data_IF_377707093494
#
_entry.id   IF_377707093494
#
_cell.length_a   1.000
_cell.length_b   1.000
_cell.length_c   1.000
_cell.angle_alpha   90.00
_cell.angle_beta   90.00
_cell.angle_gamma   90.00
#
_symmetry.space_group_name_H-M   'P 1'
#
loop_
_entity.id
_entity.type
_entity.pdbx_description
1 polymer ?
#
# COMPACT_ATOMS: atom_id res chain seq x y z
N UNK A 1 -32.26 78.87 -4.04
CA UNK A 1 -30.72 78.99 -4.20
C UNK A 1 -30.95 78.74 -5.47
N UNK A 2 -29.36 78.72 -6.16
CA UNK A 2 -28.77 78.35 -7.45
C UNK A 2 -29.01 76.75 -7.93
N UNK A 3 -29.16 76.06 -9.00
CA UNK A 3 -29.16 76.78 -10.56
C UNK A 3 -27.75 76.22 -10.57
N UNK A 4 -27.66 75.70 -12.36
CA UNK A 4 -28.56 75.64 -13.27
C UNK A 4 -27.99 74.97 -14.74
N UNK A 5 -28.51 74.17 -15.59
CA UNK A 5 -28.17 74.13 -16.68
C UNK A 5 -26.82 73.42 -17.07
N UNK A 6 -26.66 72.56 -18.30
CA UNK A 6 -27.18 72.29 -19.41
C UNK A 6 -26.38 71.01 -20.35
N UNK A 7 -26.97 70.58 -21.08
CA UNK A 7 -26.40 69.84 -22.88
C UNK A 7 -24.84 69.93 -23.38
N UNK A 8 -24.27 68.04 -23.23
CA UNK A 8 -24.10 68.43 -24.55
C UNK A 8 -22.31 68.51 -25.31
N UNK A 9 -22.47 67.76 -26.26
CA UNK A 9 -21.59 67.52 -27.60
C UNK A 9 -19.85 67.18 -27.21
N UNK A 10 -19.23 66.79 -28.00
CA UNK A 10 -18.06 66.38 -28.17
C UNK A 10 -16.48 67.65 -28.41
N UNK A 11 -15.67 67.17 -28.23
CA UNK A 11 -14.63 67.43 -28.79
C UNK A 11 -13.17 67.02 -28.60
N UNK A 12 -12.16 66.57 -29.87
CA UNK A 12 -11.38 65.97 -30.33
C UNK A 12 -9.82 66.56 -30.28
N UNK A 13 -8.77 65.65 -30.42
CA UNK A 13 -7.16 66.08 -31.06
C UNK A 13 -6.35 65.92 -29.85
N UNK A 14 -5.72 65.03 -29.84
CA UNK A 14 -4.18 65.22 -29.96
C UNK A 14 -2.97 66.55 -28.95
N UNK A 15 -1.78 65.99 -28.29
CA UNK A 15 -0.76 65.32 -28.36
C UNK A 15 0.15 64.77 -27.54
N UNK A 16 1.53 64.61 -27.09
CA UNK A 16 2.29 64.22 -28.23
C UNK A 16 2.85 63.41 -27.12
N UNK A 17 4.27 62.28 -27.54
CA UNK A 17 5.73 62.16 -27.15
C UNK A 17 5.60 61.64 -25.65
N UNK A 18 5.90 60.49 -24.95
CA UNK A 18 7.71 59.72 -25.31
C UNK A 18 7.76 58.27 -25.37
N UNK A 19 8.45 57.91 -26.31
CA UNK A 19 9.44 56.54 -26.30
C UNK A 19 9.89 56.30 -24.90
N UNK A 20 9.36 54.93 -24.55
CA UNK A 20 10.97 53.83 -23.78
C UNK A 20 10.92 52.85 -24.98
N UNK A 21 11.69 52.58 -25.02
CA UNK A 21 12.66 51.26 -26.16
C UNK A 21 12.89 50.11 -25.14
N UNK A 22 11.93 49.58 -24.61
CA UNK A 22 12.40 47.76 -24.26
C UNK A 22 12.93 46.97 -24.90
N UNK A 23 14.16 46.47 -25.00
CA UNK A 23 14.20 45.98 -25.63
C UNK A 23 13.94 44.32 -25.28
N UNK A 24 13.20 43.50 -26.29
CA UNK A 24 13.40 41.95 -25.78
C UNK A 24 14.16 41.42 -25.15
N UNK A 25 14.29 40.93 -23.68
CA UNK A 25 15.11 40.19 -23.49
C UNK A 25 14.86 38.97 -23.57
N UNK A 26 16.34 38.13 -23.84
CA UNK A 26 16.43 37.07 -24.33
C UNK A 26 15.92 36.21 -23.01
N UNK A 27 14.30 35.69 -22.74
CA UNK A 27 14.48 34.56 -21.52
C UNK A 27 15.03 33.60 -22.33
N UNK A 28 15.87 33.07 -22.54
CA UNK A 28 16.85 31.86 -22.62
C UNK A 28 16.62 30.76 -22.22
N UNK A 29 16.09 29.71 -22.82
CA UNK A 29 16.53 28.33 -22.79
C UNK A 29 15.87 27.59 -21.47
N UNK A 30 16.35 28.11 -20.43
CA UNK A 30 15.97 27.24 -18.91
C UNK A 30 14.67 26.68 -18.71
N UNK A 31 13.55 27.71 -18.84
CA UNK A 31 12.31 28.04 -18.51
C UNK A 31 11.52 27.01 -19.72
N UNK A 32 12.20 27.15 -20.78
CA UNK A 32 11.30 26.39 -21.89
C UNK A 32 12.05 24.78 -21.44
N UNK A 33 13.13 24.25 -21.25
CA UNK A 33 13.69 23.36 -21.16
C UNK A 33 12.89 22.66 -20.07
N UNK A 34 12.42 23.21 -18.85
CA UNK A 34 12.20 22.97 -17.61
C UNK A 34 10.46 22.33 -18.56
N UNK A 35 9.42 23.49 -18.98
CA UNK A 35 8.71 22.98 -19.53
C UNK A 35 8.86 21.79 -20.68
N UNK A 36 9.62 21.62 -21.31
CA UNK A 36 10.06 20.42 -22.33
C UNK A 36 10.53 19.43 -20.92
N UNK A 37 10.91 19.42 -20.10
CA UNK A 37 11.33 18.00 -19.12
C UNK A 37 9.81 17.47 -18.30
N UNK A 38 8.95 18.63 -18.14
CA UNK A 38 7.60 18.13 -17.25
C UNK A 38 6.53 17.48 -18.78
N UNK A 39 6.71 18.38 -19.79
CA UNK A 39 5.88 17.52 -20.63
C UNK A 39 6.07 16.02 -21.25
N UNK A 40 7.61 16.08 -21.30
CA UNK A 40 8.16 14.36 -21.36
C UNK A 40 7.83 13.42 -20.20
N UNK A 41 6.96 14.23 -19.11
CA UNK A 41 6.15 12.75 -18.16
C UNK A 41 5.09 12.28 -19.29
N UNK A 42 5.20 12.55 -19.87
CA UNK A 42 4.04 11.94 -21.05
C UNK A 42 4.35 10.60 -21.76
N UNK A 43 5.83 10.36 -21.60
CA UNK A 43 6.17 8.99 -22.59
C UNK A 43 5.89 8.05 -21.82
N UNK A 44 5.55 6.69 -22.68
CA UNK A 44 4.82 5.18 -22.68
C UNK A 44 5.72 4.87 -21.38
N UNK A 45 5.11 3.54 -20.71
CA UNK A 45 5.85 3.09 -19.57
C UNK A 45 7.13 1.86 -19.69
N UNK A 46 8.25 2.21 -19.53
CA UNK A 46 9.11 1.57 -19.62
C UNK A 46 9.11 -0.25 -19.00
N UNK A 47 9.13 -0.74 -19.40
CA UNK A 47 9.23 -2.14 -18.59
C UNK A 47 10.48 -3.17 -18.60
N UNK A 48 10.80 -3.24 -17.51
CA UNK A 48 11.72 -4.65 -17.27
C UNK A 48 11.45 -5.57 -16.26
N UNK A 49 12.12 -6.99 -16.64
CA UNK A 49 10.91 -8.19 -16.25
C UNK A 49 12.06 -9.02 -15.83
N UNK A 50 11.67 -9.74 -14.41
CA UNK A 50 12.28 -10.09 -14.11
C UNK A 50 11.89 -12.48 -13.65
N UNK A 51 11.75 -13.00 -13.04
CA UNK A 51 11.06 -14.79 -13.24
C UNK A 51 9.66 -14.52 -13.02
N UNK A 52 9.41 -13.40 -11.63
CA UNK A 52 8.02 -13.28 -11.08
C UNK A 52 7.10 -11.95 -10.95
N UNK A 53 7.98 -11.11 -11.75
CA UNK A 53 7.68 -9.59 -11.68
C UNK A 53 8.44 -8.83 -13.37
N UNK A 54 7.06 -8.08 -13.67
CA UNK A 54 7.34 -6.63 -14.57
C UNK A 54 7.21 -5.28 -13.58
N UNK A 55 7.92 -4.96 -13.73
CA UNK A 55 7.82 -3.34 -13.19
C UNK A 55 8.10 -2.41 -14.67
N UNK A 56 7.48 -1.79 -14.35
CA UNK A 56 6.47 -0.56 -15.46
C UNK A 56 7.00 0.91 -14.98
N UNK A 57 7.78 1.82 -14.92
CA UNK A 57 8.02 2.88 -14.72
C UNK A 57 8.47 3.58 -15.81
N UNK A 58 7.97 5.02 -15.79
CA UNK A 58 8.51 6.27 -16.97
C UNK A 58 9.66 7.06 -16.98
N UNK A 59 10.64 6.76 -15.88
CA UNK A 59 11.96 7.55 -15.72
C UNK A 59 13.06 6.66 -13.93
N UNK A 60 13.47 6.41 -14.61
CA UNK A 60 14.38 6.38 -13.39
C UNK A 60 15.25 7.07 -12.59
N UNK A 61 15.11 6.57 -10.66
CA UNK A 61 15.43 7.91 -10.09
C UNK A 61 16.98 7.95 -10.43
N UNK A 62 18.21 6.70 -10.14
CA UNK A 62 19.24 6.55 -10.11
C UNK A 62 19.89 5.54 -10.57
N UNK A 63 20.60 5.59 -11.25
CA UNK A 63 20.84 4.22 -12.12
C UNK A 63 20.87 2.63 -11.45
N UNK A 64 20.01 2.06 -12.06
CA UNK A 64 20.01 0.82 -11.26
C UNK A 64 19.14 0.49 -10.49
N UNK A 65 18.40 1.17 -10.02
CA UNK A 65 17.11 1.80 -8.86
C UNK A 65 16.13 0.51 -9.65
N UNK A 66 15.57 0.38 -10.93
CA UNK A 66 14.68 -0.64 -11.34
C UNK A 66 15.14 -2.08 -10.71
N UNK A 67 16.43 -1.96 -11.16
CA UNK A 67 17.00 -2.93 -10.72
C UNK A 67 16.93 -3.71 -9.13
N UNK A 68 17.34 -2.29 -8.13
CA UNK A 68 17.23 -2.94 -6.79
C UNK A 68 15.63 -3.36 -6.39
N UNK A 69 14.65 -2.33 -7.15
CA UNK A 69 13.08 -3.17 -7.42
C UNK A 69 13.28 -4.12 -7.17
N UNK A 70 14.07 -4.99 -8.50
CA UNK A 70 13.71 -6.19 -8.88
C UNK A 70 14.08 -7.32 -8.17
N UNK A 71 15.15 -6.92 -7.49
CA UNK A 71 15.85 -7.76 -6.50
C UNK A 71 15.56 -7.54 -5.17
N UNK A 72 15.17 -6.71 -4.58
CA UNK A 72 13.80 -6.61 -3.62
C UNK A 72 12.44 -7.73 -3.75
N UNK A 73 11.70 -7.32 -4.92
CA UNK A 73 10.56 -8.03 -5.25
C UNK A 73 10.85 -9.74 -5.50
N UNK A 74 11.61 -10.24 -6.19
CA UNK A 74 12.33 -11.11 -6.18
C UNK A 74 12.66 -11.78 -4.70
N UNK A 75 13.33 -11.41 -4.04
CA UNK A 75 13.48 -11.79 -2.76
C UNK A 75 12.28 -11.68 -1.45
N UNK A 76 11.30 -10.65 -1.92
CA UNK A 76 10.25 -11.09 -0.90
C UNK A 76 9.00 -11.80 -1.48
N UNK A 77 8.97 -12.18 -2.45
CA UNK A 77 8.67 -13.63 -3.40
C UNK A 77 9.00 -14.43 -2.44
N UNK A 78 9.91 -15.14 -2.76
CA UNK A 78 10.49 -16.28 -2.08
C UNK A 78 10.22 -16.29 -0.49
N UNK A 79 10.54 -15.29 0.03
CA UNK A 79 10.47 -14.82 1.40
C UNK A 79 8.81 -15.26 2.07
N UNK A 80 7.63 -14.37 1.11
CA UNK A 80 6.75 -15.07 1.90
C UNK A 80 5.95 -16.57 1.63
N UNK A 81 6.41 -17.11 0.51
CA UNK A 81 5.78 -17.92 -0.04
C UNK A 81 6.44 -19.61 0.31
N UNK A 82 8.12 -18.85 1.22
CA UNK A 82 8.53 -19.95 2.23
C UNK A 82 8.01 -19.88 3.20
N UNK A 83 7.48 -18.63 3.92
CA UNK A 83 6.74 -18.78 5.45
C UNK A 83 5.78 -19.16 5.26
N UNK A 84 4.64 -19.04 4.74
CA UNK A 84 3.64 -19.47 4.88
C UNK A 84 3.34 -20.97 4.43
N UNK A 85 4.34 -21.39 3.36
CA UNK A 85 4.33 -22.55 3.14
C UNK A 85 3.60 -22.75 1.54
N UNK A 86 3.62 -21.54 1.16
CA UNK A 86 2.58 -21.29 -0.33
C UNK A 86 3.31 -21.86 -1.33
N UNK A 87 4.65 -22.56 -1.63
CA UNK A 87 5.61 -22.51 -2.40
C UNK A 87 4.81 -23.32 -3.78
N UNK A 88 3.83 -24.10 -4.04
CA UNK A 88 3.09 -25.48 -4.49
C UNK A 88 1.78 -24.47 -5.78
N UNK A 89 1.88 -23.39 -5.11
CA UNK A 89 0.56 -22.43 -5.62
C UNK A 89 0.78 -21.61 -6.49
N UNK A 90 0.47 -21.34 -7.92
CA UNK A 90 0.38 -20.47 -8.88
C UNK A 90 1.86 -19.71 -9.27
N UNK A 91 2.47 -20.70 -9.41
CA UNK A 91 3.53 -19.40 -10.03
C UNK A 91 3.30 -18.72 -10.69
N UNK A 92 4.09 -17.03 -10.64
CA UNK A 92 3.68 -15.93 -11.09
C UNK A 92 4.54 -15.79 -12.85
N UNK A 93 4.63 -17.25 -13.52
CA UNK A 93 6.15 -16.55 -14.28
C UNK A 93 4.98 -16.67 -15.63
N UNK A 94 6.07 -16.41 -17.03
CA UNK A 94 5.40 -15.85 -17.96
C UNK A 94 4.10 -14.79 -18.20
N UNK A 95 3.24 -15.44 -18.22
CA UNK A 95 2.25 -14.16 -18.53
C UNK A 95 1.40 -14.13 -17.05
N UNK A 96 1.76 -14.61 -15.85
CA UNK A 96 1.34 -14.60 -14.59
C UNK A 96 2.09 -13.92 -13.62
N UNK A 97 3.20 -12.95 -14.14
CA UNK A 97 4.00 -12.28 -13.40
C UNK A 97 2.96 -10.97 -12.65
N UNK A 98 3.18 -10.75 -11.69
CA UNK A 98 2.71 -9.29 -10.85
C UNK A 98 3.70 -8.72 -11.74
N UNK A 99 2.55 -7.31 -12.15
CA UNK A 99 2.64 -5.77 -12.50
C UNK A 99 3.07 -4.96 -11.69
N UNK A 100 4.09 -4.40 -11.35
CA UNK A 100 4.48 -3.66 -10.06
C UNK A 100 4.77 -1.92 -11.01
N UNK A 101 3.77 -0.81 -11.02
CA UNK A 101 3.78 0.44 -11.39
C UNK A 101 3.98 1.24 -10.64
N UNK A 102 5.30 1.79 -11.30
CA UNK A 102 6.26 2.69 -10.00
C UNK A 102 6.21 4.37 -10.97
N UNK A 103 5.22 5.06 -10.51
CA UNK A 103 5.00 6.35 -10.81
C UNK A 103 6.03 7.23 -10.09
N UNK A 104 6.51 8.42 -10.95
CA UNK A 104 7.79 9.34 -10.28
C UNK A 104 7.38 10.36 -9.13
N UNK A 105 5.98 10.70 -9.07
CA UNK A 105 5.22 11.50 -7.80
C UNK A 105 4.74 10.68 -7.08
N UNK A 106 4.16 11.03 -6.09
CA UNK A 106 3.02 10.61 -4.83
C UNK A 106 1.97 11.63 -5.43
N UNK A 107 1.85 12.31 -6.45
CA UNK A 107 1.02 12.96 -6.97
C UNK A 107 0.20 12.49 -8.24
N UNK A 108 1.32 11.77 -8.98
CA UNK A 108 1.18 11.07 -10.27
C UNK A 108 0.67 9.65 -10.00
N UNK A 109 0.53 9.00 -8.68
CA UNK A 109 0.28 7.92 -8.17
C UNK A 109 -1.37 8.16 -7.47
N UNK A 110 -1.07 9.59 -7.20
CA UNK A 110 -2.85 9.69 -6.45
C UNK A 110 -3.91 10.08 -8.07
N UNK A 111 -3.07 10.98 -8.69
CA UNK A 111 -4.11 11.44 -10.01
C UNK A 111 -4.38 9.96 -11.08
N UNK A 112 -3.57 9.11 -11.33
CA UNK A 112 -3.38 8.14 -11.72
C UNK A 112 -4.10 6.61 -11.04
N UNK A 113 -4.22 6.88 -9.93
CA UNK A 113 -5.35 5.74 -9.39
C UNK A 113 -6.12 5.81 -8.63
N UNK A 114 -6.61 7.47 -7.96
CA UNK A 114 -7.79 7.67 -6.95
C UNK A 114 -7.74 7.04 -5.63
N UNK A 115 -6.59 6.57 -5.25
CA UNK A 115 -6.72 6.28 -3.93
C UNK A 115 -6.30 7.20 -3.06
N UNK A 116 -6.20 7.66 -1.71
CA UNK A 116 -5.88 8.67 -0.85
C UNK A 116 -4.51 9.23 -1.14
N UNK A 117 -4.75 10.77 -0.37
CA UNK A 117 -3.14 11.19 -0.49
C UNK A 117 -2.12 10.51 0.56
N UNK A 118 -2.52 9.64 1.38
CA UNK A 118 -2.05 9.18 2.70
C UNK A 118 -1.76 7.28 2.59
N UNK A 119 -2.18 6.86 1.11
CA UNK A 119 -1.62 5.84 0.77
C UNK A 119 -0.23 5.34 0.24
N UNK A 120 0.34 4.89 0.37
CA UNK A 120 1.66 4.49 -0.02
C UNK A 120 2.10 3.56 -1.58
N UNK A 121 0.79 2.98 -1.43
CA UNK A 121 0.62 2.04 -2.74
C UNK A 121 -1.11 1.69 -2.53
N UNK A 122 -0.72 0.75 -3.59
CA UNK A 122 -2.71 -0.02 -3.80
C UNK A 122 -2.24 -1.72 -4.24
N UNK A 123 -2.88 -2.43 -3.85
CA UNK A 123 -2.99 -4.08 -4.44
C UNK A 123 -4.19 -3.90 -5.75
N UNK A 124 -4.16 -4.08 -6.39
CA UNK A 124 -5.03 -4.87 -7.39
C UNK A 124 -4.95 -6.09 -8.17
N UNK A 125 -5.27 -7.03 -6.57
CA UNK A 125 -5.06 -8.28 -6.39
C UNK A 125 -5.45 -9.04 -7.78
N UNK A 126 -7.12 -9.11 -8.26
CA UNK A 126 -7.41 -9.83 -9.37
C UNK A 126 -6.52 -8.99 -10.60
N UNK A 127 -5.84 -8.17 -10.70
CA UNK A 127 -5.20 -8.15 -11.93
C UNK A 127 -3.86 -8.59 -11.79
N UNK A 128 -2.76 -8.99 -10.61
CA UNK A 128 -1.87 -8.95 -10.00
C UNK A 128 -1.27 -7.63 -10.52
N UNK A 129 -1.46 -6.46 -9.95
CA UNK A 129 -0.78 -5.65 -10.04
C UNK A 129 -0.63 -4.83 -8.85
N UNK A 130 0.50 -3.97 -8.61
CA UNK A 130 0.61 -3.50 -7.19
C UNK A 130 1.06 -1.49 -8.35
N UNK A 131 0.91 -0.85 -7.17
CA UNK A 131 0.74 0.87 -8.16
C UNK A 131 1.46 1.32 -6.92
N UNK A 132 2.45 2.12 -6.80
CA UNK A 132 3.10 3.36 -6.03
C UNK A 132 4.33 3.89 -6.59
N UNK A 133 4.92 5.05 -5.49
CA UNK A 133 5.83 5.89 -6.40
C UNK A 133 7.37 5.58 -6.30
N UNK A 134 8.31 6.52 -6.85
CA UNK A 134 9.40 6.21 -6.10
C UNK A 134 10.29 6.86 -5.55
N UNK A 135 9.17 8.39 -4.72
CA UNK A 135 9.66 8.41 -3.89
C UNK A 135 9.30 8.04 -2.75
N UNK A 136 8.39 7.21 -2.01
CA UNK A 136 7.55 6.63 -1.02
C UNK A 136 8.93 6.16 0.10
N UNK A 137 8.32 6.83 1.06
CA UNK A 137 8.78 6.33 2.16
C UNK A 137 8.65 4.89 2.45
N UNK A 138 9.79 4.08 2.88
CA UNK A 138 9.88 3.11 2.89
C UNK A 138 9.15 1.81 1.73
N UNK A 139 9.04 2.60 0.60
CA UNK A 139 8.62 1.79 -0.39
C UNK A 139 9.03 0.21 -0.65
N UNK A 140 10.75 0.24 -0.35
CA UNK A 140 11.29 -0.87 0.04
C UNK A 140 11.46 -1.29 0.56
N UNK A 141 10.78 -1.30 1.69
CA UNK A 141 11.25 -1.59 3.22
C UNK A 141 9.89 -2.10 3.69
N UNK A 142 8.44 -2.19 3.62
CA UNK A 142 7.41 -1.92 4.45
C UNK A 142 6.57 -1.82 2.89
N UNK A 143 6.46 -1.24 2.33
CA UNK A 143 4.98 -1.14 1.25
C UNK A 143 5.20 -2.35 0.25
N UNK A 144 6.17 -2.62 -0.39
CA UNK A 144 6.42 -3.67 -1.42
C UNK A 144 6.18 -5.20 -0.79
N UNK A 145 6.50 -5.06 0.41
CA UNK A 145 6.36 -5.93 0.96
C UNK A 145 4.63 -6.13 1.99
N UNK A 146 4.51 -5.46 1.97
CA UNK A 146 2.99 -5.99 2.57
C UNK A 146 2.09 -5.50 1.73
N UNK A 147 2.16 -5.13 0.69
CA UNK A 147 0.93 -5.25 -1.25
C UNK A 147 1.36 -6.50 -1.35
N UNK A 148 2.91 -6.72 -1.57
CA UNK A 148 2.94 -8.86 -2.30
C UNK A 148 2.41 -9.70 -1.15
N UNK A 149 2.21 -8.75 0.30
CA UNK A 149 1.30 -10.26 1.36
C UNK A 149 0.04 -10.23 1.00
N UNK A 150 -0.54 -9.07 0.52
CA UNK A 150 -1.94 -9.22 0.68
C UNK A 150 -1.89 -10.15 -0.66
N UNK A 151 -1.15 -9.79 -1.81
CA UNK A 151 -1.52 -9.84 -3.13
C UNK A 151 -1.28 -11.88 -3.15
N UNK A 152 0.06 -12.40 -2.37
CA UNK A 152 0.43 -13.77 -2.41
C UNK A 152 -0.91 -14.43 -1.27
N UNK A 153 -1.26 -13.64 -0.03
CA UNK A 153 -2.35 -14.48 0.68
C UNK A 153 -3.57 -14.18 -0.40
N UNK A 154 -4.22 -13.66 -0.82
CA UNK A 154 -5.55 -13.41 -1.41
C UNK A 154 -5.48 -13.81 -2.44
N UNK A 155 -4.29 -14.66 -3.37
CA UNK A 155 -4.33 -15.72 -4.13
C UNK A 155 -4.35 -16.93 -3.93
N UNK A 156 -3.80 -17.01 -2.58
CA UNK A 156 -3.80 -18.44 -2.15
C UNK A 156 -5.33 -18.81 -1.58
N UNK A 157 -5.57 -17.85 -0.45
CA UNK A 157 -7.21 -18.01 -0.39
C UNK A 157 -8.09 -17.70 -1.01
N UNK A 158 -7.95 -17.22 -2.06
CA UNK A 158 -9.19 -16.88 -3.19
C UNK A 158 -9.93 -15.88 -2.89
N UNK A 159 -10.78 -15.14 -3.83
CA UNK A 159 -11.40 -14.33 -3.91
C UNK A 159 -13.38 -14.25 -3.47
N UNK A 160 -13.16 -15.22 -3.08
CA UNK A 160 -14.91 -15.67 -2.73
C UNK A 160 -15.22 -15.56 -1.75
N UNK A 161 -14.24 -16.51 -0.44
CA UNK A 161 -14.59 -16.53 0.94
C UNK A 161 -14.45 -14.61 1.78
N UNK A 162 -15.55 -14.55 2.39
CA UNK A 162 -15.43 -13.54 2.93
C UNK A 162 -14.01 -14.02 4.29
N UNK A 163 -13.09 -12.84 4.18
CA UNK A 163 -11.95 -12.73 5.49
C UNK A 163 -12.11 -11.45 6.25
N UNK A 164 -12.09 -11.36 7.65
CA UNK A 164 -11.95 -9.91 8.29
C UNK A 164 -10.87 -9.40 7.86
N UNK A 165 -10.73 -7.98 8.01
CA UNK A 165 -9.89 -7.37 7.85
C UNK A 165 -8.78 -7.81 8.41
N UNK A 166 -8.67 -8.02 10.16
CA UNK A 166 -7.47 -8.24 10.41
C UNK A 166 -6.86 -9.41 10.09
N UNK A 167 -7.08 -10.56 9.69
CA UNK A 167 -6.50 -11.64 9.28
C UNK A 167 -5.50 -11.22 7.54
N UNK A 168 -6.63 -10.44 6.96
CA UNK A 168 -5.60 -10.03 5.73
C UNK A 168 -4.58 -8.73 5.92
N UNK A 169 -4.87 -7.71 6.92
CA UNK A 169 -4.21 -6.79 6.94
C UNK A 169 -2.63 -7.31 8.02
N UNK A 170 -3.18 -8.34 8.93
CA UNK A 170 -1.94 -8.63 9.90
C UNK A 170 -1.18 -10.03 8.62
N UNK A 171 -1.38 -10.45 7.70
CA UNK A 171 -1.02 -11.33 6.96
C UNK A 171 0.43 -10.34 5.87
N UNK A 172 -0.35 -9.22 5.56
CA UNK A 172 0.82 -8.02 4.99
C UNK A 172 1.59 -7.74 6.03
N UNK A 173 1.35 -7.01 7.15
CA UNK A 173 2.12 -6.25 8.43
C UNK A 173 3.06 -7.39 8.29
N UNK A 174 2.65 -8.94 8.78
CA UNK A 174 3.88 -9.62 8.94
C UNK A 174 5.31 -9.43 8.11
N UNK A 175 5.15 -8.93 6.81
CA UNK A 175 6.03 -9.07 5.65
C UNK A 175 6.79 -7.57 5.77
N UNK A 176 6.42 -6.66 6.69
CA UNK A 176 6.92 -5.59 7.04
C UNK A 176 8.29 -5.61 8.08
N UNK A 177 9.65 -6.21 7.58
CA UNK A 177 10.39 -6.24 8.35
C UNK A 177 11.26 -5.40 9.27
N UNK A 178 10.97 -4.33 8.47
CA UNK A 178 11.28 -2.98 9.46
C UNK A 178 10.28 -3.34 10.68
N UNK A 179 9.45 -3.07 10.54
CA UNK A 179 8.28 -2.69 11.63
C UNK A 179 7.67 -3.92 11.98
N UNK A 180 7.75 -5.08 11.78
CA UNK A 180 7.69 -6.57 12.91
C UNK A 180 7.56 -6.22 14.43
N UNK A 181 9.15 -6.37 14.46
CA UNK A 181 9.39 -5.98 15.69
C UNK A 181 8.56 -5.16 17.20
N UNK A 182 8.59 -3.80 16.29
CA UNK A 182 7.76 -2.31 16.65
C UNK A 182 6.48 -3.05 17.08
N UNK A 183 5.54 -3.26 15.67
CA UNK A 183 4.13 -3.85 15.86
C UNK A 183 4.00 -4.91 17.39
N UNK A 184 4.49 -5.97 17.05
CA UNK A 184 4.20 -7.35 18.13
C UNK A 184 5.32 -6.28 19.14
N UNK A 185 5.92 -5.21 20.08
CA UNK A 185 5.46 -4.93 21.05
C UNK A 185 4.74 -4.07 21.29
N UNK A 186 3.68 -3.26 20.40
CA UNK A 186 2.80 -2.43 20.89
C UNK A 186 1.39 -3.24 21.21
N UNK A 187 1.26 -4.50 20.52
CA UNK A 187 -0.10 -5.21 20.60
C UNK A 187 0.58 -5.89 21.81
N UNK A 188 1.92 -6.32 22.75
CA UNK A 188 2.50 -6.65 23.77
C UNK A 188 2.22 -5.57 25.22
N UNK A 189 2.24 -4.15 24.46
CA UNK A 189 2.05 -3.31 25.83
C UNK A 189 0.52 -2.71 25.64
N UNK A 190 -0.35 -3.07 24.86
CA UNK A 190 -1.65 -3.02 24.74
C UNK A 190 -2.26 -3.78 25.82
N UNK A 191 -2.02 -5.06 25.72
CA UNK A 191 -2.59 -6.38 25.80
C UNK A 191 -2.06 -6.39 27.50
N UNK A 192 -0.98 -6.07 27.94
CA UNK A 192 -0.24 -5.90 29.33
C UNK A 192 -1.32 -4.61 29.78
N UNK A 193 -1.65 -3.47 29.27
CA UNK A 193 -2.03 -2.31 29.80
C UNK A 193 -3.74 -2.97 29.96
N UNK A 194 -4.16 -3.96 29.46
CA UNK A 194 -5.73 -4.09 28.97
C UNK A 194 -5.96 -3.34 27.87
N UNK A 195 -5.64 -2.46 27.68
CA UNK A 195 -6.20 -1.55 26.16
C UNK A 195 -6.44 -2.20 25.12
N UNK A 196 -6.65 -3.56 24.92
CA UNK A 196 -6.10 -4.20 23.83
C UNK A 196 -8.01 -4.28 22.64
N UNK A 197 -7.29 -4.20 21.42
CA UNK A 197 -8.96 -4.70 21.11
C UNK A 197 -9.14 -6.07 21.01
N UNK A 198 -10.24 -7.09 21.72
CA UNK A 198 -10.62 -7.88 21.85
C UNK A 198 -11.24 -8.26 20.20
N UNK A 199 -10.85 -9.64 19.98
CA UNK A 199 -10.46 -10.13 18.60
C UNK A 199 -11.58 -10.40 18.04
N UNK A 200 -12.90 -10.17 18.71
CA UNK A 200 -14.47 -10.27 18.56
C UNK A 200 -14.69 -8.72 17.97
N UNK A 201 -14.18 -7.65 18.45
CA UNK A 201 -14.23 -6.18 18.02
C UNK A 201 -13.35 -5.95 17.11
N UNK A 202 -12.09 -6.71 16.34
CA UNK A 202 -11.26 -6.29 15.29
C UNK A 202 -11.89 -7.45 14.68
N UNK A 203 -12.67 -7.95 14.70
CA UNK A 203 -13.47 -9.31 13.64
C UNK A 203 -14.19 -8.39 13.37
N UNK A 204 -15.10 -7.21 13.82
CA UNK A 204 -16.25 -6.75 13.21
C UNK A 204 -15.74 -5.31 12.92
N UNK A 205 -14.45 -4.80 12.74
CA UNK A 205 -13.81 -4.00 11.64
C UNK A 205 -13.79 -4.45 10.80
N UNK A 206 -13.96 -3.88 9.80
CA UNK A 206 -14.47 -4.79 8.42
C UNK A 206 -14.27 -3.60 6.79
N UNK A 207 -14.28 -1.99 7.61
CA UNK A 207 -13.90 -1.45 6.53
C UNK A 207 -12.61 -0.40 6.98
N UNK A 208 -11.61 -0.13 5.96
CA UNK A 208 -10.36 0.76 6.45
C UNK A 208 -10.46 1.57 6.54
N UNK A 209 -11.83 2.47 6.55
CA UNK A 209 -11.91 4.30 6.61
C UNK A 209 -12.39 4.43 7.91
N UNK A 210 -13.05 2.90 9.21
CA UNK A 210 -13.81 3.44 9.84
C UNK A 210 -12.36 2.80 11.47
N UNK A 211 -11.46 2.88 10.61
CA UNK A 211 -10.28 2.31 11.61
C UNK A 211 -9.80 4.04 12.09
N UNK A 212 -10.48 3.97 13.37
CA UNK A 212 -10.00 4.99 14.46
C UNK A 212 -8.54 5.39 14.74
N UNK A 213 -7.84 4.34 14.99
CA UNK A 213 -6.15 3.83 15.80
C UNK A 213 -5.50 2.61 14.81
N UNK A 214 -5.17 3.35 13.45
CA UNK A 214 -4.15 2.34 12.65
C UNK A 214 -3.56 1.53 12.86
N UNK A 215 -2.73 2.27 13.97
CA UNK A 215 -1.37 1.88 14.32
C UNK A 215 -1.72 0.88 15.69
N UNK A 216 -2.77 0.99 16.63
CA UNK A 216 -3.47 -0.08 16.87
C UNK A 216 -3.69 -1.56 16.13
N UNK A 217 -4.79 -1.36 15.51
CA UNK A 217 -5.33 -2.11 14.52
C UNK A 217 -4.28 -2.94 13.93
N UNK A 218 -3.68 -2.50 13.28
CA UNK A 218 -2.41 -3.15 12.62
C UNK A 218 -1.46 -3.79 13.51
N UNK A 219 -1.33 -3.41 14.49
CA UNK A 219 -0.25 -4.39 15.86
C UNK A 219 -0.75 -5.11 16.29
N UNK A 220 -2.15 -5.38 16.51
CA UNK A 220 -2.95 -6.13 16.93
C UNK A 220 -3.09 -7.47 15.64
N UNK A 221 -3.76 -6.99 14.88
CA UNK A 221 -3.85 -7.76 13.72
C UNK A 221 -2.47 -8.61 13.44
N UNK A 222 -1.45 -7.88 12.97
CA UNK A 222 -0.19 -8.58 13.02
C UNK A 222 0.52 -9.42 13.74
N UNK A 223 -0.20 -9.51 14.95
CA UNK A 223 -0.05 -10.19 16.54
C UNK A 223 -0.73 -11.25 16.17
N UNK A 224 -2.20 -11.26 15.80
CA UNK A 224 -2.82 -12.66 16.08
C UNK A 224 -2.70 -13.57 14.96
N UNK A 225 -2.25 -13.04 13.92
CA UNK A 225 -1.61 -13.84 13.22
C UNK A 225 0.14 -14.20 13.16
N UNK A 226 0.86 -13.66 14.12
CA UNK A 226 2.06 -14.36 14.20
C UNK A 226 1.72 -15.27 15.46
N UNK A 227 1.18 -15.22 16.25
CA UNK A 227 0.36 -15.56 17.22
C UNK A 227 -0.02 -17.03 16.67
N UNK A 228 -1.04 -17.43 15.71
CA UNK A 228 -1.59 -18.54 14.69
C UNK A 228 -0.19 -19.01 14.18
N UNK A 229 0.89 -18.99 13.68
CA UNK A 229 2.18 -19.01 13.02
C UNK A 229 3.73 -19.62 14.33
N UNK A 230 3.92 -18.77 15.48
CA UNK A 230 4.91 -19.13 16.58
C UNK A 230 4.43 -20.41 17.42
N UNK A 231 2.65 -20.51 17.88
CA UNK A 231 2.26 -21.53 18.82
C UNK A 231 1.89 -22.63 17.95
N UNK A 232 1.59 -23.02 16.90
CA UNK A 232 0.81 -23.69 15.85
C UNK A 232 1.52 -24.03 14.70
N UNK A 233 2.87 -23.20 14.49
CA UNK A 233 3.90 -23.63 13.01
C UNK A 233 2.86 -23.44 11.80
N UNK A 234 3.88 -22.87 11.13
CA UNK A 234 3.26 -22.64 9.33
C UNK A 234 2.27 -23.89 8.55
N UNK A 235 2.56 -24.89 9.53
CA UNK A 235 1.70 -26.06 8.20
C UNK A 235 0.18 -26.50 9.22
N UNK A 236 0.48 -25.90 10.38
CA UNK A 236 -1.06 -25.41 10.57
C UNK A 236 -1.52 -24.12 10.08
N UNK A 237 -0.95 -23.54 10.01
CA UNK A 237 -1.76 -22.23 9.15
C UNK A 237 -2.15 -22.43 7.65
N UNK A 238 -1.01 -23.30 6.91
CA UNK A 238 -1.51 -23.76 6.01
C UNK A 238 -2.28 -24.76 5.17
N UNK A 239 -2.39 -25.21 6.69
CA UNK A 239 -3.94 -26.23 6.51
C UNK A 239 -5.09 -25.48 6.90
N UNK A 240 -5.22 -24.44 7.81
CA UNK A 240 -6.06 -23.04 7.86
C UNK A 240 -6.67 -22.36 6.36
N UNK A 241 -5.56 -21.90 5.96
CA UNK A 241 -5.34 -21.39 4.47
C UNK A 241 -5.87 -22.36 3.35
N UNK A 242 -5.40 -23.34 3.16
CA UNK A 242 -6.76 -24.74 2.28
C UNK A 242 -7.71 -24.71 2.64
N UNK A 243 -8.28 -24.48 3.80
CA UNK A 243 -10.04 -24.96 4.22
C UNK A 243 -10.80 -23.43 3.62
N UNK A 244 -10.19 -21.92 3.56
CA UNK A 244 -10.60 -20.83 2.98
C UNK A 244 -10.79 -21.27 1.55
N UNK A 245 -9.53 -21.21 0.97
CA UNK A 245 -9.25 -21.85 -0.69
C UNK A 245 -10.61 -22.56 -1.27
N UNK A 246 -10.27 -23.64 -0.43
CA UNK A 246 -11.50 -25.14 -0.33
C UNK A 246 -12.90 -24.40 -0.52
N UNK A 247 -13.20 -23.69 -0.13
CA UNK A 247 -14.45 -22.56 -0.24
C UNK A 247 -15.38 -23.05 1.69
N UNK A 248 -14.60 -23.46 2.73
CA UNK A 248 -14.46 -23.26 3.54
C UNK A 248 -14.71 -21.50 4.37
N UNK A 249 -16.06 -21.65 5.12
CA UNK A 249 -15.84 -20.37 6.04
C UNK A 249 -14.68 -20.36 7.02
N UNK A 250 -13.90 -18.94 7.52
CA UNK A 250 -13.02 -18.79 8.14
C UNK A 250 -13.07 -19.04 8.80
N UNK A 251 -14.08 -18.77 10.08
CA UNK A 251 -14.23 -19.00 11.37
C UNK A 251 -14.23 -20.17 11.80
N UNK A 252 -15.22 -21.16 11.12
CA UNK A 252 -15.27 -22.43 10.94
C UNK A 252 -14.07 -23.30 10.83
N UNK A 253 -12.96 -22.93 9.52
CA UNK A 253 -12.09 -23.11 9.22
C UNK A 253 -11.22 -22.89 10.24
N UNK A 254 -10.82 -21.97 11.07
CA UNK A 254 -9.84 -21.77 12.10
C UNK A 254 -9.89 -22.78 13.44
N UNK A 255 -11.76 -22.77 14.06
CA UNK A 255 -11.83 -23.56 14.99
C UNK A 255 -11.52 -25.45 14.45
N UNK A 256 -11.84 -25.64 13.56
CA UNK A 256 -11.47 -26.87 13.00
C UNK A 256 -10.38 -27.05 12.97
N UNK A 257 -9.26 -26.44 12.96
CA UNK A 257 -7.58 -26.71 12.78
C UNK A 257 -7.16 -26.79 13.68
N UNK A 258 -7.29 -25.41 14.65
CA UNK A 258 -6.84 -25.07 15.86
C UNK A 258 -6.95 -25.42 17.25
N UNK A 259 -8.09 -25.79 17.19
CA UNK A 259 -9.14 -26.45 17.99
C UNK A 259 -9.81 -25.66 19.19
N UNK A 260 -9.63 -24.52 18.82
CA UNK A 260 -10.93 -23.61 19.81
C UNK A 260 -12.43 -24.10 19.82
N UNK A 261 -13.09 -23.80 20.13
CA UNK A 261 -14.06 -23.71 20.45
C UNK A 261 -14.81 -22.59 19.62
N UNK A 262 -14.81 -21.29 20.26
CA UNK A 262 -14.94 -19.79 19.33
C UNK A 262 -14.03 -19.39 19.68
N UNK A 263 -14.28 -17.79 19.08
CA UNK A 263 -13.51 -16.57 18.84
C UNK A 263 -13.05 -15.81 20.67
N UNK A 264 -13.66 -16.77 21.68
CA UNK A 264 -12.91 -16.44 22.87
C UNK A 264 -12.10 -16.78 23.77
N UNK A 265 -12.07 -18.41 23.56
CA UNK A 265 -11.14 -19.19 23.16
C UNK A 265 -9.24 -18.54 22.95
N UNK A 266 -9.60 -18.43 21.42
CA UNK A 266 -8.87 -17.66 20.30
C UNK A 266 -8.05 -16.84 20.90
N UNK A 267 -9.25 -15.76 21.56
CA UNK A 267 -8.55 -14.11 21.81
C UNK A 267 -8.04 -14.21 23.44
N UNK A 268 -8.31 -15.46 24.48
CA UNK A 268 -8.15 -15.33 25.17
C UNK A 268 -6.53 -16.37 25.42
N UNK A 269 -6.23 -17.17 24.40
CA UNK A 269 -5.04 -17.92 24.42
C UNK A 269 -3.90 -17.01 23.25
N UNK A 270 -4.44 -16.02 22.46
CA UNK A 270 -3.48 -14.79 21.79
C UNK A 270 -3.02 -13.99 22.86
N UNK A 271 -3.74 -13.41 23.91
CA UNK A 271 -3.75 -12.39 24.90
C UNK A 271 -2.70 -13.33 26.13
N UNK A 272 -2.73 -14.10 26.13
CA UNK A 272 -1.90 -15.43 27.25
C UNK A 272 -0.73 -15.55 26.48
N UNK A 273 -0.39 -15.47 25.50
CA UNK A 273 0.58 -15.59 24.51
C UNK A 273 1.38 -13.94 24.42
N UNK A 274 0.66 -13.22 24.46
CA UNK A 274 1.41 -12.00 23.93
C UNK A 274 1.70 -11.60 25.56
N UNK A 275 1.12 -12.01 26.80
CA UNK A 275 1.56 -11.49 27.90
C UNK A 275 2.65 -12.35 28.38
N UNK A 276 3.26 -13.55 28.13
CA UNK A 276 4.38 -14.55 28.24
C UNK A 276 5.14 -14.81 27.43
N UNK A 277 5.09 -13.54 26.13
CA UNK A 277 6.18 -14.13 25.11
C UNK A 277 7.98 -13.27 25.63
N UNK A 278 8.51 -13.48 25.24
CA UNK A 278 9.91 -12.46 25.13
C UNK A 278 10.36 -11.92 23.62
N UNK A 279 10.93 -11.08 23.85
CA UNK A 279 11.32 -10.10 22.01
C UNK A 279 12.96 -9.63 22.32
#
# INVERSE_FOLDING_TARGET
MRGCLKTSIFLLVFLYSTLVYLQPLDLNASWVELAYAETALDKEWLEQKSTHFIIYYKKEPSPGYIKKVIDYAESYYNKIVDGFGFRRFNFWTWNKRCKIFLYFSQEQYYNDTGQPLWSGGEVRIRERKISTYIHGEDFLSSVLPHEMGHLIFREFVGYKTYLPLWLDEGMACLNERKYRKERLLIARGLVRANMYIPLQELTNINDPELIVMPNIFYAESASAVDFLLAEFGKDKFLAFCRKIRDGQDWEESLKKVYKFKDLSELNEKWVEFLSKRKF
#
